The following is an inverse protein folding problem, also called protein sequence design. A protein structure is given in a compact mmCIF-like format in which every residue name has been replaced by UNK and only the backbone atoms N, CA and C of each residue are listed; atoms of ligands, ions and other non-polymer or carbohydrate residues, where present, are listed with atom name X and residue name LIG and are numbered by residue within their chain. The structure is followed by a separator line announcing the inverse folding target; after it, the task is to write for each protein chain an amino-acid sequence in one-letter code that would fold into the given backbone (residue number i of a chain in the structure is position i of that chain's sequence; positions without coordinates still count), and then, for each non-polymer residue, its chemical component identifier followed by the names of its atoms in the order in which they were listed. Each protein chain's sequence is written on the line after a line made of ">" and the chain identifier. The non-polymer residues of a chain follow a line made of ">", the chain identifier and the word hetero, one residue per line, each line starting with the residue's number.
data_IF_771731151375
#
_entry.id   IF_771731151375
#
_cell.length_a   1.000
_cell.length_b   1.000
_cell.length_c   1.000
_cell.angle_alpha   90.00
_cell.angle_beta   90.00
_cell.angle_gamma   90.00
#
_symmetry.space_group_name_H-M   'P 1'
#
loop_
_entity.id
_entity.type
_entity.pdbx_description
1 polymer ?
#
# COMPACT_ATOMS: atom_id res chain seq x y z
N UNK A 1 5.81 -13.45 -35.59
CA UNK A 1 6.94 -13.61 -34.94
C UNK A 1 6.67 -13.34 -32.97
N UNK A 2 6.83 -14.28 -32.55
CA UNK A 2 6.10 -14.64 -30.95
C UNK A 2 6.92 -13.16 -30.40
N UNK A 3 5.48 -12.73 -29.65
CA UNK A 3 5.74 -11.37 -29.02
C UNK A 3 6.44 -11.93 -27.18
N UNK A 4 7.81 -11.87 -27.35
CA UNK A 4 8.72 -12.08 -26.20
C UNK A 4 9.42 -11.18 -25.76
N UNK A 5 8.45 -10.66 -24.28
CA UNK A 5 9.17 -9.77 -23.79
C UNK A 5 9.25 -9.89 -21.88
N UNK A 6 9.81 -9.17 -20.85
CA UNK A 6 9.71 -9.43 -19.38
C UNK A 6 8.96 -8.38 -19.24
N UNK A 7 8.03 -8.11 -18.45
CA UNK A 7 7.58 -7.42 -17.67
C UNK A 7 7.73 -7.15 -16.11
N UNK A 8 7.77 -6.27 -15.36
CA UNK A 8 7.65 -6.12 -14.23
C UNK A 8 6.62 -5.16 -13.55
N UNK A 9 6.49 -6.02 -12.39
CA UNK A 9 5.50 -5.32 -11.39
C UNK A 9 6.09 -4.82 -10.18
N UNK A 10 5.91 -4.04 -9.15
CA UNK A 10 6.29 -3.49 -7.85
C UNK A 10 5.14 -3.52 -6.87
N UNK A 11 5.66 -3.83 -5.54
CA UNK A 11 4.99 -3.76 -4.44
C UNK A 11 5.57 -3.28 -3.17
N UNK A 12 4.69 -2.34 -2.06
CA UNK A 12 5.44 -2.57 -1.54
C UNK A 12 4.11 -2.63 -0.12
N UNK A 13 5.33 -3.08 1.13
CA UNK A 13 4.17 -3.50 2.52
C UNK A 13 3.50 -2.41 3.11
N UNK A 14 2.79 -2.81 4.06
CA UNK A 14 2.07 -1.54 4.46
C UNK A 14 2.66 -0.86 5.77
N UNK A 15 4.22 -0.65 5.96
CA UNK A 15 4.65 -0.14 6.30
C UNK A 15 5.88 0.89 5.69
N UNK A 16 5.63 1.03 4.30
CA UNK A 16 5.97 1.76 3.74
C UNK A 16 5.70 3.39 3.73
N UNK A 17 6.19 4.38 3.66
CA UNK A 17 5.94 5.33 4.43
C UNK A 17 4.65 6.06 3.51
N UNK A 18 4.33 5.52 2.22
CA UNK A 18 3.32 5.78 1.49
C UNK A 18 2.36 5.54 1.86
N UNK A 19 2.26 4.19 2.00
CA UNK A 19 1.02 3.23 2.95
C UNK A 19 0.36 3.57 4.26
N UNK A 20 1.64 3.85 4.55
CA UNK A 20 1.63 4.52 6.15
C UNK A 20 0.50 5.60 6.37
N UNK A 21 0.81 6.72 5.64
CA UNK A 21 0.18 8.00 5.27
C UNK A 21 -1.71 7.48 4.49
N UNK A 22 -1.72 6.72 3.75
CA UNK A 22 -2.74 6.17 2.82
C UNK A 22 -3.36 5.56 3.89
N UNK A 23 -3.44 4.69 4.60
CA UNK A 23 -3.62 3.69 6.24
C UNK A 23 -4.07 4.66 7.02
N UNK A 24 -3.24 5.80 7.46
CA UNK A 24 -4.02 6.87 8.27
C UNK A 24 -5.31 7.76 7.51
N UNK A 25 -5.08 7.71 6.53
CA UNK A 25 -5.61 8.50 5.92
C UNK A 25 -7.01 8.13 5.60
N UNK A 26 -7.30 6.54 5.53
CA UNK A 26 -8.46 5.70 5.54
C UNK A 26 -9.17 5.53 6.19
N UNK A 27 -8.18 5.55 7.78
CA UNK A 27 -8.56 5.40 8.81
C UNK A 27 -9.86 6.10 9.31
N UNK A 28 -9.15 7.47 8.97
CA UNK A 28 -10.18 8.42 9.71
C UNK A 28 -11.31 8.69 8.67
N UNK A 29 -11.30 8.32 7.14
CA UNK A 29 -11.89 8.00 6.46
C UNK A 29 -13.09 7.22 7.28
N UNK A 30 -12.98 6.04 7.43
CA UNK A 30 -13.54 5.20 7.80
C UNK A 30 -14.28 5.31 9.32
N UNK A 31 -13.78 6.36 9.76
CA UNK A 31 -13.64 6.76 11.59
C UNK A 31 -15.26 7.52 11.31
N UNK A 32 -15.08 8.17 10.36
CA UNK A 32 -15.96 9.57 9.72
C UNK A 32 -17.64 8.79 9.50
N UNK A 33 -17.52 8.34 8.20
CA UNK A 33 -18.17 7.15 7.65
C UNK A 33 -19.12 6.45 8.62
N UNK A 34 -18.74 5.53 9.44
CA UNK A 34 -19.14 4.75 10.86
C UNK A 34 -20.18 5.71 11.31
N UNK A 35 -19.46 7.40 11.75
CA UNK A 35 -20.58 8.15 12.33
C UNK A 35 -21.53 9.00 11.17
N UNK A 36 -21.32 9.54 9.98
CA UNK A 36 -21.96 9.91 8.71
C UNK A 36 -21.70 9.48 7.70
N UNK A 37 -22.69 8.38 6.96
CA UNK A 37 -22.21 8.02 6.18
C UNK A 37 -22.32 8.95 4.84
N UNK A 38 -22.78 10.03 4.88
CA UNK A 38 -22.81 11.13 4.00
C UNK A 38 -21.97 12.08 4.20
N UNK A 39 -20.73 12.18 5.01
CA UNK A 39 -19.91 13.12 5.22
C UNK A 39 -18.88 13.14 4.22
N UNK A 40 -18.37 14.31 3.66
CA UNK A 40 -17.67 14.46 2.80
C UNK A 40 -15.95 14.34 3.19
N UNK A 41 -15.44 13.88 2.90
CA UNK A 41 -14.05 13.89 3.70
C UNK A 41 -12.89 13.54 2.42
N UNK A 42 -11.88 14.29 2.67
CA UNK A 42 -10.64 14.80 2.12
C UNK A 42 -9.61 14.58 2.60
N UNK A 43 -9.47 13.52 3.04
CA UNK A 43 -8.02 13.23 4.48
C UNK A 43 -6.84 13.02 4.22
N UNK A 44 -6.22 13.81 4.42
CA UNK A 44 -4.60 13.86 3.93
C UNK A 44 -3.46 13.49 5.01
N UNK A 45 -2.38 13.15 4.73
CA UNK A 45 -2.04 12.73 6.04
C UNK A 45 -0.40 13.07 5.52
N UNK A 46 0.57 13.29 6.56
CA UNK A 46 2.09 13.50 6.06
C UNK A 46 2.90 12.76 6.53
N UNK A 47 3.58 12.04 6.28
CA UNK A 47 4.52 11.62 7.70
C UNK A 47 6.16 11.49 7.02
N UNK A 48 6.66 11.58 8.82
CA UNK A 48 8.06 11.67 8.58
C UNK A 48 8.56 11.32 10.52
N UNK A 49 9.85 11.28 9.99
CA UNK A 49 10.69 10.94 11.46
C UNK A 49 9.77 11.79 12.49
N UNK A 50 9.45 11.17 12.98
CA UNK A 50 8.44 10.99 14.38
C UNK A 50 7.19 12.16 14.23
N UNK A 51 6.96 12.58 13.02
CA UNK A 51 5.68 13.38 13.00
C UNK A 51 4.42 12.82 12.10
N UNK A 52 3.35 13.10 12.37
CA UNK A 52 2.30 12.90 11.84
C UNK A 52 1.24 14.50 11.58
N UNK A 53 0.96 14.49 9.83
CA UNK A 53 0.06 15.97 10.12
C UNK A 53 -0.83 15.54 9.06
N UNK A 54 -2.04 15.53 9.44
CA UNK A 54 -3.49 15.64 9.03
C UNK A 54 -3.44 16.99 8.42
N UNK A 55 -4.42 16.65 7.70
CA UNK A 55 -4.93 18.20 6.66
C UNK A 55 -5.95 17.50 5.84
N UNK A 56 -6.48 18.61 4.97
CA UNK A 56 -7.43 18.56 4.56
C UNK A 56 -8.59 18.71 4.56
N UNK A 57 -9.88 18.41 4.42
CA UNK A 57 -11.38 19.23 3.83
C UNK A 57 -12.18 18.13 4.67
N UNK A 58 -12.97 18.19 6.08
CA UNK A 58 -14.13 17.22 6.02
C UNK A 58 -15.33 18.06 6.46
N UNK A 59 -16.39 17.91 6.01
CA UNK A 59 -18.06 17.79 6.45
C UNK A 59 -18.59 17.11 7.12
N UNK A 60 -18.84 16.72 8.29
CA UNK A 60 -19.76 15.87 8.37
C UNK A 60 -20.98 16.65 9.59
N UNK A 61 -21.48 15.78 10.08
CA UNK A 61 -22.70 16.44 10.58
C UNK A 61 -22.09 16.69 12.20
N UNK A 62 -23.14 17.50 13.20
CA UNK A 62 -22.53 18.07 13.90
C UNK A 62 -22.19 17.21 15.32
N UNK A 63 -22.67 15.81 15.36
CA UNK A 63 -22.89 14.89 16.12
C UNK A 63 -21.71 13.86 15.75
N UNK A 64 -21.13 13.92 14.80
CA UNK A 64 -20.07 12.94 14.11
C UNK A 64 -18.95 13.67 15.33
N UNK A 65 -18.04 12.81 16.27
CA UNK A 65 -17.19 13.10 16.79
C UNK A 65 -15.83 11.90 16.51
N UNK A 66 -14.59 12.32 16.00
CA UNK A 66 -13.83 11.48 15.39
C UNK A 66 -12.43 11.75 16.27
N UNK A 67 -11.60 11.01 17.14
CA UNK A 67 -10.57 11.61 17.41
C UNK A 67 -9.20 11.01 16.51
N UNK A 68 -8.96 12.21 16.05
CA UNK A 68 -8.08 11.99 14.69
C UNK A 68 -6.77 11.53 15.25
N UNK A 69 -6.25 11.83 16.42
CA UNK A 69 -4.84 11.61 17.07
C UNK A 69 -4.98 10.17 17.18
N UNK A 70 -6.11 9.30 17.85
CA UNK A 70 -5.98 8.26 18.13
C UNK A 70 -6.20 7.50 17.12
N UNK A 71 -6.39 7.40 16.08
CA UNK A 71 -7.08 6.72 15.13
C UNK A 71 -5.55 6.93 14.45
N UNK A 72 -4.81 7.81 14.27
CA UNK A 72 -3.58 7.81 13.26
C UNK A 72 -2.57 7.25 14.61
N UNK A 73 -2.84 6.65 15.42
CA UNK A 73 -1.73 6.29 16.89
C UNK A 73 -2.22 5.09 16.30
N UNK A 74 -3.41 4.79 16.36
CA UNK A 74 -3.62 3.25 16.26
C UNK A 74 -3.55 2.20 15.08
N UNK A 75 -3.36 3.14 14.03
CA UNK A 75 -3.46 2.49 12.53
C UNK A 75 -1.89 2.43 13.14
N UNK A 76 -0.83 3.43 13.05
CA UNK A 76 0.90 3.53 13.33
C UNK A 76 1.06 2.22 14.02
N UNK A 77 -0.27 1.89 14.95
CA UNK A 77 0.39 0.65 16.06
C UNK A 77 -0.10 -0.65 15.24
N UNK A 78 -1.18 -0.50 14.69
CA UNK A 78 -1.29 -1.95 13.81
C UNK A 78 -0.55 -2.37 12.82
N UNK A 79 0.00 -1.34 12.39
CA UNK A 79 1.25 -1.70 11.37
C UNK A 79 2.54 -1.85 12.15
N UNK A 80 3.10 -1.77 13.18
CA UNK A 80 4.00 -2.22 13.80
C UNK A 80 4.69 -1.17 13.91
N UNK A 81 4.83 -0.19 14.15
CA UNK A 81 6.03 1.10 14.23
C UNK A 81 5.43 1.00 15.94
N UNK A 82 6.23 0.51 16.65
CA UNK A 82 5.76 0.20 17.96
C UNK A 82 7.12 0.49 19.11
N UNK A 83 8.27 1.34 18.31
CA UNK A 83 9.66 1.06 19.18
C UNK A 83 9.79 2.36 17.99
N UNK A 84 10.85 3.12 19.09
CA UNK A 84 11.24 4.63 18.48
C UNK A 84 12.84 4.55 17.81
N UNK A 85 13.01 3.43 17.83
CA UNK A 85 14.22 3.32 16.89
C UNK A 85 13.78 2.97 15.49
N UNK A 86 12.35 2.84 15.36
CA UNK A 86 11.77 2.63 13.72
C UNK A 86 11.80 4.13 13.32
N UNK A 87 12.29 5.23 13.94
CA UNK A 87 12.35 6.83 13.46
C UNK A 87 10.74 6.86 13.63
N UNK A 88 9.72 6.32 13.94
CA UNK A 88 8.45 6.68 14.14
C UNK A 88 7.56 5.78 15.10
N UNK A 89 7.10 6.05 16.35
CA UNK A 89 6.07 4.92 16.85
C UNK A 89 4.66 5.79 17.64
N UNK A 90 3.64 4.71 17.56
CA UNK A 90 2.50 5.69 18.03
C UNK A 90 2.25 5.94 19.60
N UNK A 91 3.13 6.10 20.51
CA UNK A 91 3.14 6.52 21.63
C UNK A 91 3.58 8.06 21.70
N UNK A 92 4.99 8.15 21.01
CA UNK A 92 5.45 9.33 21.04
C UNK A 92 5.76 9.93 20.14
N UNK A 93 4.98 9.75 18.70
CA UNK A 93 4.98 10.69 17.49
C UNK A 93 4.61 12.01 17.98
N UNK A 94 4.40 13.14 17.60
CA UNK A 94 3.89 14.29 17.58
C UNK A 94 2.73 13.27 16.15
N UNK A 95 1.30 14.31 16.71
CA UNK A 95 0.13 14.89 15.24
C UNK A 95 -0.45 15.52 15.68
N UNK A 96 0.01 16.63 14.43
CA UNK A 96 -0.68 18.02 14.24
C UNK A 96 -1.67 17.66 13.36
N UNK A 97 -3.02 18.44 13.86
CA UNK A 97 -4.35 18.43 13.45
C UNK A 97 -4.85 19.17 12.69
N UNK A 98 -4.90 19.71 11.01
CA UNK A 98 -4.99 20.72 10.44
C UNK A 98 -6.41 20.42 9.34
N UNK A 99 -7.57 19.77 9.79
CA UNK A 99 -8.74 19.98 9.32
C UNK A 99 -9.34 21.23 8.64
N UNK A 100 -10.18 21.72 7.80
CA UNK A 100 -10.59 22.74 7.63
C UNK A 100 -12.35 21.99 6.75
N UNK A 101 -13.15 22.82 6.79
CA UNK A 101 -14.16 22.61 5.86
C UNK A 101 -14.17 22.59 4.57
N UNK A 102 -14.71 21.92 4.07
CA UNK A 102 -15.00 22.00 2.11
C UNK A 102 -15.45 23.58 1.79
N UNK A 103 -14.80 24.29 0.94
CA UNK A 103 -14.94 25.25 0.47
C UNK A 103 -16.37 25.27 -0.36
N UNK A 104 -17.17 26.12 0.25
CA UNK A 104 -18.71 26.70 -0.47
C UNK A 104 -18.47 26.66 -2.32
N UNK A 105 -17.27 27.07 -2.57
CA UNK A 105 -17.70 26.88 -3.84
C UNK A 105 -17.18 25.55 -4.58
N UNK A 106 -16.29 24.90 -4.14
CA UNK A 106 -16.37 23.29 -4.78
C UNK A 106 -17.41 22.50 -4.03
N UNK A 107 -18.40 22.83 -2.73
CA UNK A 107 -19.39 22.14 -2.60
C UNK A 107 -20.54 22.51 -3.19
N UNK A 108 -20.90 23.53 -4.37
CA UNK A 108 -22.02 23.82 -5.20
C UNK A 108 -22.19 22.42 -6.26
N UNK A 109 -21.19 21.84 -6.63
CA UNK A 109 -21.45 20.41 -7.25
C UNK A 109 -21.62 19.28 -6.80
N UNK A 110 -21.59 19.08 -5.44
CA UNK A 110 -21.98 18.02 -4.82
C UNK A 110 -23.22 18.68 -3.95
N UNK A 111 -23.64 19.90 -3.27
CA UNK A 111 -24.89 19.84 -2.60
C UNK A 111 -26.01 20.22 -3.34
N UNK A 112 -25.79 20.27 -5.11
CA UNK A 112 -27.23 20.00 -5.45
C UNK A 112 -27.88 19.19 -6.30
N UNK A 113 -27.23 18.17 -5.74
CA UNK A 113 -27.45 16.38 -5.76
C UNK A 113 -28.91 16.65 -5.44
N UNK A 114 -29.88 16.30 -6.39
CA UNK A 114 -31.58 15.77 -5.91
C UNK A 114 -31.44 14.94 -5.15
N UNK A 115 -32.05 14.80 -4.33
CA UNK A 115 -32.73 13.21 -3.60
C UNK A 115 -32.15 12.07 -4.39
N UNK A 116 -31.95 12.00 -5.58
CA UNK A 116 -31.20 10.95 -6.34
C UNK A 116 -29.91 10.70 -6.80
N UNK A 117 -29.93 9.71 -5.94
CA UNK A 117 -28.06 9.13 -5.38
C UNK A 117 -27.74 8.95 -6.92
N UNK A 118 -28.57 8.76 -8.64
CA UNK A 118 -27.39 8.53 -9.46
C UNK A 118 -26.86 9.79 -9.97
N UNK A 119 -27.53 10.97 -9.09
CA UNK A 119 -27.38 12.24 -10.17
C UNK A 119 -26.23 13.15 -9.11
N UNK A 120 -25.77 12.71 -8.54
CA UNK A 120 -25.01 13.04 -7.11
C UNK A 120 -23.50 13.34 -8.20
N UNK A 121 -23.18 14.78 -8.20
CA UNK A 121 -22.28 15.36 -8.64
C UNK A 121 -20.84 14.87 -7.96
N UNK A 122 -19.40 14.89 -8.47
CA UNK A 122 -18.38 14.99 -7.79
C UNK A 122 -17.62 16.39 -7.35
N UNK A 123 -16.62 16.30 -6.30
CA UNK A 123 -16.31 17.94 -6.31
C UNK A 123 -14.63 17.80 -7.18
N UNK A 124 -14.84 17.28 -8.13
CA UNK A 124 -13.76 17.32 -9.28
C UNK A 124 -13.64 16.61 -10.62
N UNK A 125 -12.98 16.50 -11.37
CA UNK A 125 -13.18 15.91 -12.29
C UNK A 125 -12.56 14.63 -11.77
N UNK A 126 -12.63 13.64 -13.16
CA UNK A 126 -11.55 11.87 -12.75
C UNK A 126 -11.97 11.49 -13.65
N UNK A 127 -11.29 9.94 -13.95
CA UNK A 127 -11.48 9.02 -14.85
C UNK A 127 -11.18 7.73 -14.53
N UNK A 128 -11.67 6.77 -14.59
CA UNK A 128 -11.23 5.29 -14.05
C UNK A 128 -10.89 4.27 -14.89
N UNK A 129 -10.04 3.50 -15.00
CA UNK A 129 -9.88 2.43 -16.48
C UNK A 129 -9.88 0.93 -15.24
N UNK A 130 -10.94 0.23 -15.30
CA UNK A 130 -11.29 -1.32 -14.91
C UNK A 130 -9.97 -2.43 -15.99
N UNK A 131 -9.65 -3.26 -15.29
CA UNK A 131 -9.24 -4.42 -15.99
C UNK A 131 -9.11 -5.50 -15.11
N UNK A 132 -8.96 -6.84 -15.85
CA UNK A 132 -9.06 -8.43 -15.99
C UNK A 132 -8.36 -8.69 -16.58
N UNK A 133 -7.82 -9.54 -16.15
CA UNK A 133 -7.06 -11.08 -16.87
C UNK A 133 -7.02 -12.66 -16.33
N UNK A 134 -7.14 -13.09 -17.26
CA UNK A 134 -7.04 -14.87 -16.83
C UNK A 134 -5.95 -15.38 -16.07
N UNK A 135 -4.95 -14.43 -15.57
CA UNK A 135 -3.57 -15.13 -15.38
C UNK A 135 -3.23 -15.55 -13.92
N UNK A 136 -4.61 -14.93 -12.59
CA UNK A 136 -4.63 -15.88 -11.39
C UNK A 136 -5.92 -15.49 -11.13
N UNK A 137 -6.53 -16.54 -10.42
CA UNK A 137 -8.16 -16.92 -9.70
C UNK A 137 -8.15 -15.87 -9.23
N UNK A 138 -7.84 -14.24 -8.91
CA UNK A 138 -8.18 -13.24 -8.48
C UNK A 138 -8.62 -12.29 -9.87
N UNK A 139 -8.31 -12.61 -11.03
CA UNK A 139 -8.24 -11.87 -12.27
C UNK A 139 -7.51 -11.05 -12.25
N UNK A 140 -6.22 -10.84 -11.40
CA UNK A 140 -5.25 -9.97 -11.57
C UNK A 140 -3.92 -10.41 -12.09
N UNK A 141 -3.33 -9.43 -12.77
CA UNK A 141 -1.80 -9.39 -13.60
C UNK A 141 -1.05 -10.13 -12.70
N UNK A 142 -0.38 -11.44 -13.39
CA UNK A 142 0.48 -12.30 -12.49
C UNK A 142 1.38 -11.69 -11.41
N UNK A 143 2.48 -9.91 -12.38
CA UNK A 143 3.53 -9.93 -11.24
C UNK A 143 3.14 -9.05 -10.35
N UNK A 144 2.42 -8.14 -10.47
CA UNK A 144 1.45 -7.62 -9.49
C UNK A 144 0.55 -8.52 -8.41
N UNK A 145 0.11 -9.26 -8.76
CA UNK A 145 -0.47 -10.11 -7.57
C UNK A 145 0.76 -10.91 -6.76
N UNK A 146 1.72 -11.24 -7.26
CA UNK A 146 2.84 -12.37 -6.61
C UNK A 146 3.70 -10.97 -5.95
N UNK A 147 3.80 -9.91 -6.42
CA UNK A 147 4.34 -9.01 -5.57
C UNK A 147 3.85 -8.63 -4.25
N UNK A 148 2.26 -8.60 -4.34
CA UNK A 148 1.60 -8.10 -3.12
C UNK A 148 1.33 -9.66 -2.52
N UNK A 149 1.53 -10.68 -2.48
CA UNK A 149 1.65 -12.23 -1.87
C UNK A 149 3.33 -12.05 -1.26
N UNK A 150 4.25 -11.62 -1.57
CA UNK A 150 5.59 -11.72 -0.97
C UNK A 150 5.68 -10.69 -0.61
N UNK A 151 4.40 -9.02 -0.08
CA UNK A 151 4.92 -8.07 1.04
C UNK A 151 3.83 -8.93 2.03
N UNK A 152 2.76 -9.30 1.65
CA UNK A 152 1.54 -9.99 2.98
C UNK A 152 2.30 -10.97 3.24
N UNK A 153 3.08 -11.44 3.13
CA UNK A 153 3.87 -12.70 3.60
C UNK A 153 4.99 -12.03 5.16
N UNK A 154 6.07 -11.24 4.20
CA UNK A 154 6.76 -10.57 4.84
C UNK A 154 6.18 -9.95 5.97
N UNK A 155 4.99 -9.16 6.04
CA UNK A 155 4.18 -8.50 7.18
C UNK A 155 3.68 -9.83 8.01
N UNK A 156 3.35 -11.16 7.36
CA UNK A 156 2.95 -11.68 8.49
C UNK A 156 3.94 -12.55 9.43
N UNK A 157 4.93 -12.80 9.03
CA UNK A 157 6.28 -13.42 9.76
C UNK A 157 7.02 -12.04 10.36
N UNK A 158 6.88 -11.05 10.38
CA UNK A 158 7.23 -9.91 10.75
C UNK A 158 6.38 -10.03 12.26
N UNK A 159 4.36 -10.00 12.14
CA UNK A 159 3.86 -9.72 13.12
C UNK A 159 3.84 -10.87 13.69
N UNK A 160 3.75 -12.19 13.49
CA UNK A 160 3.41 -13.44 14.24
C UNK A 160 5.17 -13.67 15.10
N UNK A 161 6.27 -12.61 15.10
CA UNK A 161 7.29 -13.15 15.36
C UNK A 161 8.39 -14.32 14.71
N UNK A 162 7.48 -14.60 14.18
CA UNK A 162 8.79 -16.08 13.46
C UNK A 162 10.26 -15.36 12.91
N UNK A 163 10.49 -14.14 11.96
CA UNK A 163 11.17 -13.20 11.90
C UNK A 163 11.38 -11.99 12.57
N UNK A 164 11.85 -12.00 14.05
CA UNK A 164 11.33 -10.72 14.39
C UNK A 164 12.12 -9.71 14.34
N UNK A 165 13.68 -10.11 13.32
CA UNK A 165 14.53 -8.74 12.95
C UNK A 165 13.80 -8.09 12.11
N UNK A 166 12.56 -8.72 11.16
CA UNK A 166 11.65 -8.00 9.87
C UNK A 166 11.35 -6.17 10.96
N UNK A 167 11.21 -5.42 9.80
CA UNK A 167 10.88 -4.46 10.66
C UNK A 167 9.58 -4.10 9.03
N UNK A 168 8.91 -3.06 9.32
CA UNK A 168 7.51 -2.69 9.17
C UNK A 168 7.38 -2.28 7.57
N UNK A 169 8.91 -1.60 6.92
CA UNK A 169 9.22 -1.32 5.68
C UNK A 169 9.56 -2.41 4.61
N UNK A 170 8.70 -2.33 3.52
CA UNK A 170 9.54 -3.37 2.45
C UNK A 170 9.11 -3.16 1.29
N UNK A 171 9.85 -3.84 0.16
CA UNK A 171 9.32 -3.71 -1.44
C UNK A 171 9.89 -4.79 -1.65
N UNK A 172 8.69 -5.37 -2.85
CA UNK A 172 8.97 -6.58 -3.56
C UNK A 172 8.72 -6.14 -5.12
N UNK A 173 9.85 -6.61 -5.96
CA UNK A 173 9.30 -6.45 -7.31
C UNK A 173 9.37 -8.13 -8.26
N UNK A 174 8.58 -8.30 -8.84
CA UNK A 174 8.30 -9.06 -9.66
C UNK A 174 8.37 -9.51 -10.52
N UNK A 175 9.75 -9.92 -11.82
CA UNK A 175 10.06 -9.81 -13.51
C UNK A 175 9.52 -11.17 -13.99
N UNK A 176 8.36 -11.06 -14.72
CA UNK A 176 7.99 -12.87 -15.49
C UNK A 176 8.43 -12.15 -16.98
N UNK A 177 8.46 -13.49 -17.55
CA UNK A 177 8.73 -13.52 -18.91
C UNK A 177 7.47 -13.85 -19.40
N UNK A 178 7.20 -13.20 -20.53
CA UNK A 178 5.56 -13.02 -21.42
C UNK A 178 6.01 -13.67 -23.05
N UNK A 179 5.54 -14.44 -23.39
CA UNK A 179 5.16 -14.64 -24.68
C UNK A 179 3.85 -15.31 -25.54
N UNK A 180 3.52 -14.69 -26.35
CA UNK A 180 2.45 -14.58 -26.95
C UNK A 180 1.03 -14.15 -25.77
N UNK A 181 1.56 -12.86 -25.07
CA UNK A 181 0.90 -12.00 -24.32
C UNK A 181 0.60 -13.20 -22.97
N UNK A 182 0.91 -14.12 -22.52
CA UNK A 182 0.63 -15.13 -21.20
C UNK A 182 1.81 -15.06 -20.82
N UNK A 183 2.42 -15.23 -19.27
CA UNK A 183 3.12 -14.72 -18.54
C UNK A 183 3.31 -16.70 -18.35
N UNK A 184 4.79 -17.02 -18.78
CA UNK A 184 4.98 -18.31 -18.65
C UNK A 184 6.46 -18.41 -17.98
N UNK A 185 7.27 -17.57 -17.15
CA UNK A 185 7.64 -18.12 -16.28
C UNK A 185 8.31 -17.04 -15.13
N UNK A 186 9.07 -16.91 -13.87
CA UNK A 186 9.16 -15.95 -13.48
C UNK A 186 10.89 -16.13 -13.83
N UNK A 187 11.44 -14.70 -14.03
CA UNK A 187 12.78 -14.12 -14.44
C UNK A 187 13.40 -13.66 -13.30
N UNK A 188 13.16 -12.75 -12.35
CA UNK A 188 13.92 -12.06 -11.25
C UNK A 188 12.76 -11.99 -10.15
N UNK A 189 13.01 -12.02 -9.34
CA UNK A 189 12.58 -11.76 -8.22
C UNK A 189 13.05 -10.58 -6.81
N UNK A 190 12.49 -9.50 -6.43
CA UNK A 190 13.78 -8.73 -6.13
C UNK A 190 12.88 -8.34 -4.39
N UNK A 191 13.36 -8.38 -3.67
CA UNK A 191 12.93 -7.91 -2.06
C UNK A 191 13.80 -6.99 -1.15
N UNK A 192 13.41 -6.23 -1.25
CA UNK A 192 14.23 -5.19 -0.22
C UNK A 192 13.42 -4.94 0.85
N UNK A 193 13.99 -4.75 2.78
CA UNK A 193 13.28 -5.78 3.41
C UNK A 193 14.18 -4.72 4.79
N UNK A 194 13.34 -3.85 5.01
CA UNK A 194 14.17 -3.13 6.53
C UNK A 194 14.39 -4.17 7.55
N UNK A 195 15.48 -4.10 8.39
CA UNK A 195 16.23 -5.03 9.09
C UNK A 195 16.40 -4.54 10.74
N UNK A 196 16.79 -5.24 11.57
CA UNK A 196 17.65 -5.19 12.72
C UNK A 196 19.02 -4.88 12.43
N UNK A 197 19.12 -4.30 12.98
CA UNK A 197 21.04 -3.90 13.07
C UNK A 197 22.06 -4.96 13.54
N UNK A 198 21.91 -5.39 13.62
CA UNK A 198 22.37 -7.15 14.49
C UNK A 198 22.06 -7.77 14.17
N UNK A 199 21.96 -8.39 12.45
CA UNK A 199 21.95 -9.39 11.47
C UNK A 199 22.79 -9.33 10.70
N UNK A 200 22.83 -10.77 10.64
CA UNK A 200 23.90 -11.08 9.18
C UNK A 200 22.98 -11.02 8.05
N UNK A 201 23.77 -9.87 7.42
CA UNK A 201 22.99 -9.83 5.67
C UNK A 201 22.98 -11.21 4.89
N UNK A 202 23.80 -12.02 4.63
CA UNK A 202 24.19 -13.63 4.47
C UNK A 202 23.67 -14.28 5.19
N UNK A 203 23.92 -14.30 6.45
CA UNK A 203 24.15 -15.83 7.04
C UNK A 203 22.87 -15.65 7.63
N UNK A 204 22.05 -14.63 7.66
CA UNK A 204 20.75 -15.12 8.11
C UNK A 204 19.62 -14.17 7.43
N UNK A 205 19.67 -12.88 7.16
CA UNK A 205 18.33 -12.41 6.45
C UNK A 205 18.33 -12.80 4.91
N UNK A 206 19.21 -13.28 4.11
CA UNK A 206 19.13 -13.80 2.81
C UNK A 206 18.81 -15.43 2.51
N UNK A 207 19.27 -16.26 3.61
CA UNK A 207 18.53 -17.26 3.87
C UNK A 207 16.44 -17.47 4.18
N UNK A 208 16.65 -16.70 5.44
CA UNK A 208 15.25 -16.66 5.79
C UNK A 208 14.14 -16.28 4.85
N UNK A 209 14.51 -14.84 4.52
CA UNK A 209 13.41 -14.18 3.43
C UNK A 209 13.59 -15.14 2.28
N UNK A 210 14.45 -15.87 1.55
CA UNK A 210 13.88 -16.77 0.53
C UNK A 210 13.72 -18.21 1.41
N UNK A 211 13.89 -18.85 2.01
CA UNK A 211 13.21 -19.85 2.99
C UNK A 211 11.65 -19.39 3.34
N UNK A 212 11.45 -18.95 3.82
CA UNK A 212 10.09 -18.55 4.68
C UNK A 212 9.37 -17.42 3.75
N UNK A 213 9.55 -16.40 2.84
CA UNK A 213 8.99 -15.58 2.24
C UNK A 213 8.82 -15.97 0.78
N UNK A 214 9.71 -15.65 0.17
CA UNK A 214 9.91 -16.20 -1.56
C UNK A 214 9.51 -18.24 -1.77
N UNK A 215 9.79 -18.51 -1.38
CA UNK A 215 9.48 -19.95 -1.47
C UNK A 215 8.12 -20.70 -1.43
N UNK A 216 7.66 -20.44 0.10
CA UNK A 216 6.44 -20.44 0.01
C UNK A 216 5.24 -20.20 -0.91
N UNK A 217 5.62 -18.60 -1.04
CA UNK A 217 4.41 -18.23 -1.95
C UNK A 217 4.77 -18.79 -3.56
N UNK A 218 5.79 -18.97 -3.88
CA UNK A 218 5.93 -19.48 -4.90
C UNK A 218 5.51 -21.28 -5.48
N UNK A 219 5.85 -21.72 -4.04
CA UNK A 219 5.24 -23.29 -4.12
C UNK A 219 3.86 -23.26 -3.90
N UNK A 220 3.41 -22.41 -3.18
CA UNK A 220 1.26 -22.21 -3.16
C UNK A 220 1.33 -21.93 -4.76
N UNK A 221 1.89 -21.23 -5.62
CA UNK A 221 1.41 -21.21 -7.23
C UNK A 221 1.74 -22.24 -7.64
N UNK A 222 2.80 -23.02 -7.52
CA UNK A 222 2.64 -23.92 -8.31
C UNK A 222 1.93 -25.57 -8.07
N UNK A 223 1.25 -25.42 -6.79
CA UNK A 223 -0.11 -25.66 -6.04
C UNK A 223 -1.27 -25.70 -7.08
N UNK A 224 -1.22 -24.27 -7.42
CA UNK A 224 -2.84 -24.16 -8.54
C UNK A 224 -3.02 -24.75 -9.81
N UNK A 225 -2.10 -25.43 -10.00
CA UNK A 225 -1.77 -25.83 -11.62
C UNK A 225 -1.43 -24.85 -12.60
N UNK A 226 -0.89 -23.48 -12.08
CA UNK A 226 -0.92 -22.34 -13.18
C UNK A 226 -0.59 -22.98 -14.50
N UNK A 227 0.99 -23.54 -14.32
CA UNK A 227 1.79 -23.94 -15.23
C UNK A 227 2.67 -22.88 -15.23
N UNK A 228 2.82 -21.80 -14.44
CA UNK A 228 3.81 -21.01 -14.30
C UNK A 228 5.05 -21.72 -13.89
N UNK A 229 6.46 -21.46 -14.81
CA UNK A 229 7.86 -21.90 -14.10
C UNK A 229 8.35 -20.91 -13.34
N UNK A 230 8.62 -21.59 -12.44
CA UNK A 230 9.39 -21.53 -10.93
C UNK A 230 10.89 -21.92 -10.96
N UNK A 231 11.18 -22.74 -11.36
CA UNK A 231 12.30 -24.11 -11.55
C UNK A 231 13.69 -22.88 -11.65
N UNK A 232 13.72 -21.75 -12.54
CA UNK A 232 15.05 -21.21 -12.21
C UNK A 232 14.81 -19.66 -12.54
N UNK A 233 14.80 -18.38 -11.13
CA UNK A 233 14.62 -17.32 -11.71
C UNK A 233 15.83 -16.85 -10.67
N UNK A 234 16.01 -15.22 -10.92
CA UNK A 234 17.14 -14.71 -10.12
C UNK A 234 16.32 -14.36 -8.57
N UNK A 235 16.98 -14.11 -8.19
CA UNK A 235 16.91 -13.39 -6.96
C UNK A 235 17.56 -12.30 -6.24
N UNK A 236 17.12 -11.34 -5.63
CA UNK A 236 18.13 -10.43 -5.19
C UNK A 236 17.47 -9.69 -4.07
N UNK A 237 17.86 -9.97 -2.91
CA UNK A 237 17.44 -9.97 -1.46
C UNK A 237 18.40 -8.51 -0.81
N UNK A 238 17.83 -7.38 -0.53
CA UNK A 238 18.64 -6.20 -0.02
C UNK A 238 19.47 -5.69 -1.67
N UNK A 239 19.31 -5.92 -2.68
CA UNK A 239 20.30 -6.01 -3.11
C UNK A 239 21.57 -4.62 -3.22
N UNK A 240 21.49 -3.64 -2.42
CA UNK A 240 22.24 -2.78 -1.59
C UNK A 240 23.07 -2.79 -0.04
N UNK A 241 22.56 -4.32 -0.02
CA UNK A 241 22.87 -4.81 1.35
C UNK A 241 22.27 -4.04 2.66
N UNK A 242 22.82 -3.36 3.27
CA UNK A 242 21.81 -2.96 4.31
C UNK A 242 20.74 -1.72 4.64
N UNK A 243 19.96 -2.27 4.91
CA UNK A 243 18.57 -1.45 5.32
C UNK A 243 18.05 -1.37 6.28
N UNK A 244 18.74 -0.90 7.27
CA UNK A 244 18.31 -0.81 9.04
C UNK A 244 17.70 0.58 8.83
N UNK A 245 17.24 1.63 8.29
CA UNK A 245 16.79 3.01 8.55
C UNK A 245 15.42 2.71 7.31
N UNK A 246 14.62 2.86 7.22
CA UNK A 246 13.90 2.68 6.47
C UNK A 246 12.26 3.55 7.47
N UNK A 247 11.09 3.64 6.69
CA UNK A 247 9.58 3.86 6.95
C UNK A 247 9.67 5.28 6.91
N UNK A 248 8.97 5.92 7.58
CA UNK A 248 8.71 7.62 7.79
C UNK A 248 10.28 8.41 7.93
N UNK A 249 11.27 7.06 8.69
CA UNK A 249 12.43 8.19 9.02
C UNK A 249 13.22 7.90 7.78
N UNK A 250 13.04 7.07 6.37
CA UNK A 250 14.01 7.01 5.76
C UNK A 250 13.23 8.26 4.73
N UNK A 251 12.20 8.26 4.74
CA UNK A 251 11.10 9.44 3.58
C UNK A 251 9.86 9.63 4.42
N UNK A 252 9.92 10.70 3.75
CA UNK A 252 8.51 11.33 4.07
C UNK A 252 7.32 10.34 3.35
N UNK A 253 6.43 10.48 4.05
CA UNK A 253 5.05 9.35 3.62
C UNK A 253 4.23 10.73 2.91
N UNK A 254 3.27 10.67 1.82
CA UNK A 254 2.14 10.68 1.41
C UNK A 254 1.10 9.91 0.57
N UNK A 255 0.03 10.43 1.35
CA UNK A 255 -0.90 9.85 0.39
C UNK A 255 -0.74 9.39 -1.34
N UNK A 256 -1.73 8.46 -2.23
CA UNK A 256 -1.72 8.81 -3.55
C UNK A 256 -0.39 8.44 -4.35
N UNK A 257 0.84 8.21 -4.03
CA UNK A 257 2.19 8.20 -4.17
C UNK A 257 1.95 6.74 -4.78
N UNK A 258 1.99 5.90 -4.05
CA UNK A 258 1.84 4.27 -4.67
C UNK A 258 0.51 3.84 -5.37
N UNK A 259 0.25 4.99 -6.93
CA UNK A 259 -0.54 4.39 -7.22
C UNK A 259 -1.10 4.12 -8.60
N UNK A 260 0.15 2.99 -8.84
CA UNK A 260 0.35 1.97 -9.72
C UNK A 260 0.40 0.40 -8.92
N UNK A 261 1.02 0.57 -7.86
CA UNK A 261 0.72 -0.58 -6.58
C UNK A 261 -0.40 -0.90 -6.53
N UNK A 262 -1.60 0.03 -6.64
CA UNK A 262 -3.02 -0.02 -5.94
C UNK A 262 -3.05 -1.00 -6.70
N UNK A 263 -3.60 -0.43 -8.34
CA UNK A 263 -4.58 -1.07 -9.19
C UNK A 263 -3.99 -2.09 -9.63
N UNK A 264 -3.55 -2.13 -11.05
CA UNK A 264 -2.67 -3.18 -12.03
C UNK A 264 -1.42 -3.25 -12.03
N UNK A 265 -0.31 -2.50 -11.28
CA UNK A 265 1.42 -2.95 -11.69
C UNK A 265 1.30 -2.73 -12.78
N UNK A 266 1.06 -1.66 -13.60
CA UNK A 266 1.47 -1.07 -15.54
C UNK A 266 0.90 -2.16 -16.29
N UNK A 267 0.12 -3.24 -16.22
CA UNK A 267 -0.50 -3.89 -16.81
C UNK A 267 -1.67 -3.18 -17.83
N UNK A 268 -1.86 -2.22 -16.93
CA UNK A 268 -3.46 -1.32 -17.62
C UNK A 268 -2.98 -0.12 -17.43
N UNK A 269 -3.73 0.85 -17.75
CA UNK A 269 -3.80 2.03 -17.25
C UNK A 269 -4.85 2.33 -16.62
N UNK A 270 -3.49 3.53 -15.51
CA UNK A 270 -4.74 3.87 -13.92
C UNK A 270 -5.61 5.28 -14.52
N UNK A 271 -6.47 5.25 -13.40
CA UNK A 271 -7.59 6.64 -13.56
C UNK A 271 -6.71 7.91 -13.18
N UNK A 272 -6.97 9.00 -12.86
CA UNK A 272 -7.19 10.01 -12.34
C UNK A 272 -7.43 9.87 -11.00
N UNK A 273 -6.67 11.17 -10.08
CA UNK A 273 -7.47 11.22 -8.78
C UNK A 273 -7.01 9.99 -7.74
N UNK A 274 -6.82 10.64 -6.20
CA UNK A 274 -6.59 9.41 -5.40
C UNK A 274 -7.14 8.10 -4.81
N UNK A 275 -6.75 6.88 -4.86
CA UNK A 275 -7.31 5.72 -5.06
C UNK A 275 -7.43 5.47 -2.86
N UNK A 276 -7.10 6.38 -2.62
CA UNK A 276 -7.38 6.30 -0.87
C UNK A 276 -8.21 7.64 -0.35
N UNK A 277 -8.46 7.52 1.15
CA UNK A 277 -8.86 8.52 1.98
C UNK A 277 -10.00 9.57 1.26
N UNK A 278 -10.77 9.14 0.21
CA UNK A 278 -11.58 10.10 0.16
C UNK A 278 -13.09 9.42 -0.40
N UNK A 279 -14.20 10.05 0.49
CA UNK A 279 -15.18 10.35 0.03
C UNK A 279 -15.82 10.07 -1.57
N UNK A 280 -16.71 9.11 -1.91
CA UNK A 280 -17.61 9.46 -3.10
C UNK A 280 -17.96 10.77 -2.97
N UNK A 281 -17.55 11.53 -4.25
CA UNK A 281 -18.14 12.62 -4.27
C UNK A 281 -17.23 13.93 -3.74
N UNK A 282 -16.22 13.53 -3.54
CA UNK A 282 -15.00 14.40 -2.92
C UNK A 282 -13.87 14.68 -3.21
N UNK A 283 -13.61 13.88 -4.30
CA UNK A 283 -12.60 13.71 -5.19
C UNK A 283 -12.40 14.93 -6.42
#
# INVERSE_FOLDING_TARGET
>A
MANDFLFTSESVSEGHPDKVADQISDAILDAILAQDPHARVAAETLTNTGLVVLAGEITARENAHVDYIQVARDTIKRIGYDNTEYGIDYKGCAVLVAYDKQSNDIAQGVDHASDDHLNTGAGDQGLMFGYACDETPELMPAPIYYAHRLMERQAQLRKDGRLPFLRPDAKSQVTMRYVDGKPQRFDTVVLSTQHAADISHEGLLQPDILEHVITPVLDALQATGSGLDVSSYRTLLNPTGRFEIGGPMGVAGLPGRQIIVDPYGRSARHGAGASSARAPGTS
#
